data_IF_808076811430
#
_entry.id   IF_808076811430
#
_cell.length_a   1.000
_cell.length_b   1.000
_cell.length_c   1.000
_cell.angle_alpha   90.00
_cell.angle_beta   90.00
_cell.angle_gamma   90.00
#
_symmetry.space_group_name_H-M   'P 1'
#
loop_
_entity.id
_entity.type
_entity.pdbx_description
1 polymer ?
#
# COMPACT_ATOMS: atom_id res chain seq x y z
N UNK A 1 -2.62 -5.68 -8.82
CA UNK A 1 -2.17 -5.77 -7.42
C UNK A 1 -1.17 -6.69 -7.32
N UNK A 2 -0.64 -6.67 -6.34
CA UNK A 2 0.81 -6.98 -5.83
C UNK A 2 0.93 -7.82 -4.41
N UNK A 3 1.50 -8.74 -4.47
CA UNK A 3 1.24 -9.56 -3.18
C UNK A 3 2.78 -9.60 -2.59
N UNK A 4 2.91 -9.41 -0.77
CA UNK A 4 3.78 -9.21 -0.49
C UNK A 4 4.42 -10.34 -0.31
N UNK A 5 5.70 -10.11 -0.02
CA UNK A 5 7.02 -11.90 0.35
C UNK A 5 7.08 -12.12 1.44
N UNK A 6 6.00 -11.63 2.42
CA UNK A 6 6.00 -12.22 3.45
C UNK A 6 5.75 -14.01 3.50
N UNK A 7 6.20 -14.37 4.10
CA UNK A 7 5.93 -16.10 4.56
C UNK A 7 4.60 -16.05 5.31
N UNK A 8 3.49 -16.75 4.46
CA UNK A 8 1.99 -16.60 5.06
C UNK A 8 1.42 -15.84 5.17
N UNK A 9 1.39 -14.91 5.03
CA UNK A 9 0.45 -13.08 4.79
C UNK A 9 0.46 -13.30 3.53
N UNK A 10 -1.28 -13.36 3.53
CA UNK A 10 -1.85 -13.08 1.70
C UNK A 10 -2.19 -11.11 1.63
N UNK A 11 -0.92 -10.93 1.31
CA UNK A 11 -1.61 -9.08 0.84
C UNK A 11 -1.37 -8.75 -0.53
N UNK A 12 -2.48 -7.74 -0.79
CA UNK A 12 -2.74 -6.98 -2.02
C UNK A 12 -2.80 -5.45 -1.80
N UNK A 13 -2.15 -4.92 -2.56
CA UNK A 13 -1.70 -3.47 -2.99
C UNK A 13 -2.80 -3.10 -3.91
N UNK A 14 -3.91 -1.91 -3.58
CA UNK A 14 -4.80 -1.55 -3.83
C UNK A 14 -4.72 -0.17 -4.68
N UNK A 15 -4.69 0.55 -6.02
CA UNK A 15 -4.11 2.02 -6.38
C UNK A 15 -5.84 1.95 -7.08
N UNK A 16 -5.63 3.63 -6.86
CA UNK A 16 -6.97 4.37 -7.39
C UNK A 16 -6.52 5.58 -7.94
N UNK A 17 -5.82 5.86 -8.91
CA UNK A 17 -5.26 6.68 -10.06
C UNK A 17 -5.55 7.74 -9.82
N UNK A 18 -7.46 7.98 -9.53
CA UNK A 18 -7.91 9.33 -9.63
C UNK A 18 -8.75 9.46 -7.75
N UNK A 19 -7.98 8.56 -7.05
CA UNK A 19 -8.14 8.68 -6.15
C UNK A 19 -9.62 8.04 -5.72
N UNK A 20 -10.05 8.01 -3.85
CA UNK A 20 -10.84 7.05 -3.57
C UNK A 20 -10.81 8.11 -2.28
N UNK A 21 -11.88 8.14 -1.33
CA UNK A 21 -12.37 8.86 0.10
C UNK A 21 -11.72 10.01 -0.33
N UNK A 22 -11.57 10.10 0.91
CA UNK A 22 -10.96 12.18 0.82
C UNK A 22 -9.66 12.34 -0.15
N UNK A 23 -9.19 11.86 -0.83
CA UNK A 23 -8.89 11.56 -2.11
C UNK A 23 -8.92 11.88 -3.12
N UNK A 24 -10.56 11.82 -3.54
CA UNK A 24 -10.63 11.25 -4.76
C UNK A 24 -10.90 12.47 -5.12
N UNK A 25 -10.45 12.67 -6.54
CA UNK A 25 -10.25 13.57 -7.56
C UNK A 25 -9.21 14.56 -7.64
N UNK A 26 -8.63 14.70 -6.11
CA UNK A 26 -7.47 14.88 -5.83
C UNK A 26 -6.10 14.49 -5.85
N UNK A 27 -5.75 13.04 -5.55
CA UNK A 27 -4.73 12.33 -5.23
C UNK A 27 -4.68 11.20 -5.82
N UNK A 28 -3.74 10.65 -5.93
CA UNK A 28 -3.75 8.83 -5.67
C UNK A 28 -3.67 8.70 -4.68
N UNK A 29 -4.53 7.55 -4.53
CA UNK A 29 -4.95 6.38 -3.42
C UNK A 29 -3.92 5.44 -3.62
N UNK A 30 -3.46 4.81 -2.29
CA UNK A 30 -3.28 3.45 -2.59
C UNK A 30 -3.32 2.65 -0.98
N UNK A 31 -4.18 1.45 -1.07
CA UNK A 31 -4.48 0.94 0.07
C UNK A 31 -3.75 -0.51 -0.04
N UNK A 32 -3.81 -0.91 1.35
CA UNK A 32 -3.46 -2.42 1.34
C UNK A 32 -4.48 -2.83 2.06
N UNK A 33 -4.83 -4.24 1.63
CA UNK A 33 -5.80 -4.91 1.25
C UNK A 33 -4.97 -6.76 2.09
N UNK A 34 -5.45 -6.88 3.60
CA UNK A 34 -5.22 -8.06 3.86
C UNK A 34 -6.35 -9.62 3.27
N UNK A 35 -5.89 -10.68 2.79
CA UNK A 35 -6.66 -11.48 2.46
C UNK A 35 -6.28 -12.43 3.01
N UNK A 36 -7.63 -13.54 2.88
CA UNK A 36 -7.30 -14.73 3.42
C UNK A 36 -6.91 -16.08 2.91
N UNK A 37 -5.79 -16.20 3.75
CA UNK A 37 -4.31 -16.98 3.03
C UNK A 37 -4.52 -18.40 3.22
N UNK A 38 -3.87 -19.44 3.02
CA UNK A 38 -3.61 -21.10 3.15
C UNK A 38 -3.36 -21.25 4.54
N UNK A 39 -2.02 -19.95 5.19
CA UNK A 39 -1.53 -19.78 6.21
C UNK A 39 -2.46 -19.41 7.88
N UNK A 40 -3.06 -18.96 7.05
CA UNK A 40 -3.27 -18.25 8.19
C UNK A 40 -3.65 -18.53 9.88
N UNK A 41 -4.09 -20.07 9.84
CA UNK A 41 -4.17 -20.58 11.21
C UNK A 41 -2.56 -20.75 11.71
N UNK A 42 -1.57 -20.86 11.23
CA UNK A 42 -0.67 -20.93 11.65
C UNK A 42 0.12 -19.08 12.25
N UNK A 43 -0.11 -18.14 11.56
CA UNK A 43 0.60 -16.78 11.70
C UNK A 43 -0.33 -16.00 12.96
N UNK A 44 0.38 -15.60 13.61
CA UNK A 44 -0.33 -14.42 14.87
C UNK A 44 -1.28 -13.33 14.06
N UNK A 45 -1.97 -13.13 14.53
CA UNK A 45 -3.10 -11.72 14.46
C UNK A 45 -3.14 -11.53 15.77
N UNK A 46 -3.72 -9.62 15.68
CA UNK A 46 -3.46 -8.97 14.30
C UNK A 46 -2.32 -9.05 13.55
N UNK A 47 -2.34 -8.95 12.42
CA UNK A 47 -1.40 -8.39 11.80
C UNK A 47 -0.25 -7.07 12.09
N UNK A 48 0.45 -6.82 12.52
CA UNK A 48 1.36 -6.05 13.49
C UNK A 48 2.67 -5.54 12.58
N UNK A 49 2.85 -5.81 11.03
CA UNK A 49 4.03 -5.41 10.55
C UNK A 49 3.78 -4.17 9.98
N UNK A 50 5.29 -2.98 10.17
CA UNK A 50 4.73 -1.77 9.73
C UNK A 50 5.11 -1.97 8.06
N UNK A 51 4.38 -1.13 6.88
CA UNK A 51 3.96 -1.22 6.02
C UNK A 51 4.80 0.04 5.45
N UNK A 52 5.15 0.24 4.40
CA UNK A 52 5.97 1.16 3.66
C UNK A 52 5.46 1.08 2.07
N UNK A 53 4.66 2.61 1.43
CA UNK A 53 4.26 2.45 0.18
C UNK A 53 5.50 3.60 -0.32
N UNK A 54 6.03 3.58 -1.71
CA UNK A 54 6.98 4.31 -2.02
C UNK A 54 6.60 4.52 -3.49
N UNK A 55 6.61 5.35 -4.27
CA UNK A 55 6.58 5.76 -5.72
C UNK A 55 7.52 6.10 -5.57
N UNK A 56 7.95 5.76 -7.02
CA UNK A 56 9.42 5.56 -7.02
C UNK A 56 10.08 6.68 -8.41
N UNK A 57 11.06 7.90 -7.41
CA UNK A 57 11.54 8.78 -8.95
C UNK A 57 12.36 7.82 -9.95
N UNK A 58 11.94 8.03 -10.69
CA UNK A 58 12.23 7.23 -11.97
C UNK A 58 13.74 7.70 -12.58
N UNK A 59 13.81 9.14 -11.75
CA UNK A 59 14.70 10.12 -12.97
C UNK A 59 16.05 10.58 -12.03
N UNK A 60 16.17 10.66 -10.75
CA UNK A 60 17.27 10.70 -10.26
C UNK A 60 17.39 10.17 -9.29
N UNK A 61 16.41 8.89 -8.81
CA UNK A 61 16.00 7.82 -7.67
C UNK A 61 16.51 8.05 -6.66
N UNK A 62 16.09 9.49 -5.95
CA UNK A 62 16.45 10.38 -4.55
C UNK A 62 15.39 10.97 -4.23
N UNK A 63 14.27 11.16 -4.63
CA UNK A 63 13.23 12.00 -4.41
C UNK A 63 11.85 11.32 -4.21
N UNK A 64 11.96 10.08 -3.80
CA UNK A 64 10.43 9.01 -3.97
C UNK A 64 9.40 9.88 -2.92
N UNK A 65 8.21 9.82 -3.12
CA UNK A 65 7.18 9.77 -2.20
C UNK A 65 7.28 8.62 -1.35
N UNK A 66 7.30 8.15 0.30
CA UNK A 66 7.06 7.26 0.69
C UNK A 66 5.95 7.74 1.98
N UNK A 67 5.59 6.54 2.16
CA UNK A 67 4.41 6.60 3.40
C UNK A 67 4.49 5.49 4.26
N UNK A 68 4.38 6.02 5.03
CA UNK A 68 4.80 4.08 6.24
C UNK A 68 3.12 4.42 7.05
N UNK A 69 2.69 3.12 7.46
CA UNK A 69 1.99 3.16 8.84
C UNK A 69 2.16 2.00 9.62
N UNK A 70 1.79 1.55 10.54
CA UNK A 70 2.37 0.91 11.82
C UNK A 70 0.20 0.55 11.44
N UNK A 71 0.24 -1.04 11.55
CA UNK A 71 -1.47 -1.50 12.01
C UNK A 71 -1.62 -0.83 13.28
N UNK A 72 -2.83 -0.68 13.40
CA UNK A 72 -3.81 -0.37 14.06
C UNK A 72 -4.43 -1.72 14.84
N UNK A 73 -4.06 -2.39 15.88
CA UNK A 73 -4.38 -3.73 16.40
C UNK A 73 -5.75 -3.64 16.66
N UNK A 74 -6.65 -2.89 16.81
CA UNK A 74 -7.90 -2.93 17.12
C UNK A 74 -8.76 -2.90 15.50
N UNK A 75 -8.51 -2.63 14.94
CA UNK A 75 -8.83 -2.30 13.51
C UNK A 75 -9.29 -3.36 13.05
N UNK A 76 -10.06 -3.88 12.25
CA UNK A 76 -10.66 -4.77 11.53
C UNK A 76 -9.96 -5.63 10.57
N UNK A 77 -9.64 -4.20 9.83
CA UNK A 77 -8.47 -4.49 8.64
C UNK A 77 -7.42 -5.39 9.14
N UNK A 78 -6.80 -5.57 9.69
CA UNK A 78 -5.69 -5.88 10.43
C UNK A 78 -6.28 -7.64 11.08
N UNK A 79 -7.40 -8.15 11.33
CA UNK A 79 -7.84 -9.11 11.92
C UNK A 79 -7.61 -10.57 11.04
N UNK A 80 -7.37 -11.51 11.67
CA UNK A 80 -8.11 -12.86 10.53
C UNK A 80 -8.58 -13.06 9.73
N UNK A 81 -8.47 -12.84 8.58
CA UNK A 81 -9.93 -12.38 7.43
C UNK A 81 -10.96 -14.28 7.99
N UNK A 82 -12.36 -13.34 7.78
CA UNK A 82 -12.97 -14.28 7.87
C UNK A 82 -14.14 -14.67 6.98
N UNK A 83 -13.73 -13.81 5.36
CA UNK A 83 -14.36 -13.24 4.62
C UNK A 83 -12.90 -13.55 3.30
N UNK A 84 -13.24 -13.55 1.87
CA UNK A 84 -11.73 -13.73 0.95
C UNK A 84 -11.06 -11.83 1.38
N UNK A 85 -11.78 -11.39 2.02
CA UNK A 85 -10.75 -9.87 1.84
C UNK A 85 -11.40 -9.15 3.60
N UNK A 86 -10.23 -8.47 3.92
CA UNK A 86 -10.84 -7.28 5.06
C UNK A 86 -10.32 -6.38 4.11
N UNK A 87 -11.43 -5.17 5.05
CA UNK A 87 -11.32 -3.75 4.64
C UNK A 87 -9.78 -3.36 4.27
N UNK A 88 -9.79 -2.31 2.93
CA UNK A 88 -8.40 -1.73 2.46
C UNK A 88 -8.28 -0.73 3.93
N UNK A 89 -7.01 -0.36 3.86
CA UNK A 89 -6.33 0.62 4.93
C UNK A 89 -5.30 0.76 4.22
N UNK A 90 -5.10 2.54 4.17
CA UNK A 90 -3.88 3.16 3.40
C UNK A 90 -3.69 4.43 3.13
N UNK A 91 -3.77 5.12 2.38
CA UNK A 91 -3.57 6.39 2.02
C UNK A 91 -4.16 6.81 1.23
N UNK A 92 -5.64 7.54 1.46
CA UNK A 92 -5.91 7.89 0.66
C UNK A 92 -5.42 9.08 -0.43
N UNK A 93 -4.61 9.85 0.36
CA UNK A 93 -4.00 11.39 -0.27
C UNK A 93 -2.48 10.91 -0.12
N UNK A 94 -2.30 9.93 -0.78
CA UNK A 94 -0.83 9.11 -1.24
C UNK A 94 0.09 10.40 -1.63
N UNK A 95 -0.06 10.52 -3.28
CA UNK A 95 0.16 12.13 -3.85
C UNK A 95 -0.78 12.77 -4.45
N UNK A 96 -0.24 14.13 -4.84
CA UNK A 96 -1.46 14.67 -5.55
C UNK A 96 -1.36 14.54 -7.15
N UNK A 97 -2.46 14.88 -7.82
CA UNK A 97 -2.17 14.77 -9.03
C UNK A 97 -1.60 15.92 -9.78
N UNK A 98 -1.81 17.01 -8.86
CA UNK A 98 -0.93 18.10 -9.60
C UNK A 98 0.77 17.78 -9.73
N UNK A 99 0.53 17.15 -8.51
CA UNK A 99 2.56 16.55 -8.56
C UNK A 99 3.09 15.69 -9.85
N UNK A 100 1.80 14.68 -10.10
CA UNK A 100 1.52 13.53 -11.26
C UNK A 100 1.19 13.98 -12.70
N UNK A 101 0.59 15.06 -12.72
CA UNK A 101 0.53 15.78 -13.93
C UNK A 101 1.36 17.04 -14.87
N UNK A 102 1.77 17.24 -13.50
CA UNK A 102 3.21 17.80 -13.89
C UNK A 102 4.30 17.82 -14.72
N UNK A 103 4.79 19.05 -16.07
CA UNK A 103 5.45 18.26 -16.72
C UNK A 103 6.98 18.09 -16.19
N UNK A 104 7.06 18.38 -14.76
CA UNK A 104 8.62 18.34 -13.98
C UNK A 104 8.47 16.98 -13.36
N UNK A 105 7.76 16.49 -13.32
CA UNK A 105 7.39 15.39 -12.63
C UNK A 105 8.31 13.69 -13.04
N UNK A 106 9.02 13.19 -11.57
CA UNK A 106 9.81 12.29 -11.85
C UNK A 106 9.56 11.09 -11.60
N UNK A 107 8.32 10.66 -11.86
CA UNK A 107 6.94 9.74 -11.53
C UNK A 107 6.55 8.67 -12.48
N UNK A 108 5.95 9.79 -13.37
CA UNK A 108 6.20 8.76 -14.93
C UNK A 108 7.00 9.22 -16.07
N UNK A 109 7.34 7.84 -16.44
CA UNK A 109 8.04 8.04 -17.68
C UNK A 109 7.67 6.19 -18.50
N UNK A 110 7.64 7.30 -19.36
CA UNK A 110 6.84 6.20 -20.62
C UNK A 110 5.83 5.78 -20.17
N UNK A 111 4.80 6.46 -19.70
CA UNK A 111 3.54 5.75 -19.27
C UNK A 111 3.62 5.21 -18.48
N UNK A 112 4.22 4.57 -17.52
CA UNK A 112 4.59 4.17 -16.42
C UNK A 112 4.91 4.90 -14.95
N UNK A 113 4.36 3.98 -14.44
CA UNK A 113 5.36 4.38 -12.67
C UNK A 113 5.05 3.15 -11.61
N UNK A 114 6.05 3.26 -11.05
CA UNK A 114 6.37 2.28 -9.71
C UNK A 114 6.39 2.32 -8.40
N UNK A 115 4.90 1.85 -8.01
CA UNK A 115 4.77 1.70 -6.56
C UNK A 115 5.04 0.69 -6.02
N UNK A 116 5.72 0.50 -4.88
CA UNK A 116 6.48 -0.69 -4.26
C UNK A 116 6.05 -0.67 -2.94
N UNK A 117 5.39 -2.10 -2.16
CA UNK A 117 4.68 -1.68 -0.91
C UNK A 117 5.95 -3.12 -0.14
N UNK A 118 6.47 -2.15 0.77
CA UNK A 118 7.58 -2.99 1.79
C UNK A 118 6.75 -3.32 2.96
N UNK A 119 7.16 -4.68 3.78
CA UNK A 119 6.20 -4.97 4.90
C UNK A 119 7.63 -5.24 5.79
N UNK A 120 7.66 -4.76 7.16
CA UNK A 120 9.05 -4.86 7.57
C UNK A 120 8.79 -6.76 8.62
N UNK A 121 9.40 -6.84 8.39
CA UNK A 121 9.78 -8.78 8.72
C UNK A 121 10.22 -8.60 9.97
N UNK A 122 10.77 -8.09 11.13
CA UNK A 122 12.17 -8.14 11.89
C UNK A 122 11.30 -8.80 13.17
N UNK A 123 10.16 -9.00 12.88
CA UNK A 123 9.67 -9.18 14.56
C UNK A 123 8.49 -10.89 13.95
N UNK A 124 9.10 -11.20 12.97
CA UNK A 124 7.90 -12.09 12.34
C UNK A 124 8.56 -13.61 13.28
#
# INVERSE_FOLDING_TARGET
>A
MCRCAIPGYKLFGRVYLNGDGSGKTTHVSVFIVIARGTFDALLRWPFNQRVTVTLRDQVSDTRHVVETFRPDRSTAAFQRPTSEFNSATGFPKFVSLTSIDSPQNVYVRDDTMFIGVAVDCRDL
#
